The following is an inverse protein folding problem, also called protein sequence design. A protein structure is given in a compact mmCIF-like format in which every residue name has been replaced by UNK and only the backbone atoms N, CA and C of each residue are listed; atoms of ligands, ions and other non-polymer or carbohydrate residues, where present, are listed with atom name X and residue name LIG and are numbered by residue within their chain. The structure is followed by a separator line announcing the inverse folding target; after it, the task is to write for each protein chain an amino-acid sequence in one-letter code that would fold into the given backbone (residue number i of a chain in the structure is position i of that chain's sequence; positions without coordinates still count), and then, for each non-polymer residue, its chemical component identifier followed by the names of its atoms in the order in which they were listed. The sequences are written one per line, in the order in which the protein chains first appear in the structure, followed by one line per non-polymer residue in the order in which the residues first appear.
data_IF_987847750982
#
_entry.id   IF_987847750982
#
_cell.length_a   1.000
_cell.length_b   1.000
_cell.length_c   1.000
_cell.angle_alpha   90.00
_cell.angle_beta   90.00
_cell.angle_gamma   90.00
#
_symmetry.space_group_name_H-M   'P 1'
#
loop_
_entity.id
_entity.type
_entity.pdbx_description
1 polymer ?
#
# COMPACT_ATOMS: atom_id res chain seq x y z
N UNK A 1 6.40 -4.41 50.39
CA UNK A 1 6.59 -3.51 48.74
C UNK A 1 5.36 -4.50 48.45
N UNK A 2 3.95 -3.95 47.61
CA UNK A 2 3.36 -4.24 46.85
C UNK A 2 3.61 -4.26 45.45
N UNK A 3 4.00 -5.04 44.73
CA UNK A 3 4.04 -5.11 43.45
C UNK A 3 2.33 -5.39 42.77
N UNK A 4 2.36 -4.38 42.05
CA UNK A 4 1.02 -4.41 41.34
C UNK A 4 1.62 -4.63 39.72
N UNK A 5 1.66 -6.59 39.35
CA UNK A 5 1.65 -6.64 37.70
C UNK A 5 0.51 -6.39 37.12
N UNK A 6 -0.10 -5.10 36.06
CA UNK A 6 -1.14 -4.83 35.15
C UNK A 6 -0.82 -6.18 34.06
N UNK A 7 -1.92 -6.79 33.94
CA UNK A 7 -2.23 -7.73 32.71
C UNK A 7 -0.98 -6.97 30.86
N UNK A 8 -0.76 -7.63 30.64
CA UNK A 8 0.25 -7.29 28.81
C UNK A 8 -1.06 -7.36 28.41
N UNK A 9 -1.24 -5.92 27.41
CA UNK A 9 -2.13 -6.32 26.44
C UNK A 9 -1.50 -5.38 25.12
N UNK A 10 -2.53 -6.08 24.13
CA UNK A 10 -1.89 -5.18 22.77
C UNK A 10 -2.72 -4.13 22.92
N UNK A 11 -1.65 -2.86 22.39
CA UNK A 11 -2.38 -1.68 22.02
C UNK A 11 -1.63 -1.60 20.58
N UNK A 12 -0.95 -1.89 20.09
CA UNK A 12 -0.69 -1.58 18.51
C UNK A 12 -0.24 -2.89 17.82
N UNK A 13 -0.56 -1.98 16.53
CA UNK A 13 -0.44 -2.89 15.41
C UNK A 13 0.47 -2.11 14.09
N UNK A 14 1.51 -2.30 13.51
CA UNK A 14 2.03 -1.83 13.01
C UNK A 14 2.51 -2.16 11.54
N UNK A 15 2.29 -1.78 10.17
CA UNK A 15 2.71 -1.95 9.15
C UNK A 15 4.08 -1.60 8.65
N UNK A 16 5.04 -2.27 8.23
CA UNK A 16 5.73 -2.39 7.58
C UNK A 16 6.11 -2.38 6.07
N UNK A 17 5.77 -2.19 5.10
CA UNK A 17 5.62 -0.57 5.09
C UNK A 17 4.24 -0.16 5.61
N UNK A 18 4.16 1.06 6.02
CA UNK A 18 2.60 1.54 6.26
C UNK A 18 1.95 2.28 5.56
N UNK A 19 2.58 2.55 4.22
CA UNK A 19 1.88 2.73 2.88
C UNK A 19 2.28 1.96 1.54
N UNK A 20 1.38 1.27 1.54
CA UNK A 20 1.81 0.27 0.31
C UNK A 20 1.46 0.36 -1.16
N UNK A 21 2.39 0.80 -1.73
CA UNK A 21 1.74 1.08 -3.41
C UNK A 21 1.94 -0.23 -4.70
N UNK A 22 0.64 -1.19 -4.98
CA UNK A 22 0.62 -2.09 -5.42
C UNK A 22 -0.15 -2.45 -6.38
N UNK A 23 0.84 -3.32 -7.95
CA UNK A 23 -0.32 -2.89 -8.91
C UNK A 23 -1.27 -3.67 -8.73
N UNK A 24 -2.63 -3.51 -9.21
CA UNK A 24 -3.50 -4.30 -9.40
C UNK A 24 -3.41 -6.10 -10.24
N UNK A 25 -3.72 -7.01 -9.11
CA UNK A 25 -3.63 -8.41 -9.11
C UNK A 25 -1.97 -8.73 -9.11
N UNK A 26 -1.05 -7.75 -8.46
CA UNK A 26 0.17 -7.75 -7.98
C UNK A 26 0.00 -8.08 -6.49
N UNK A 27 0.99 -8.69 -5.64
CA UNK A 27 1.30 -9.02 -4.74
C UNK A 27 2.35 -8.59 -3.83
N UNK A 28 2.56 -7.92 -2.69
CA UNK A 28 3.94 -7.62 -2.17
C UNK A 28 3.81 -7.48 -0.14
N UNK A 29 5.08 -7.72 -0.08
CA UNK A 29 4.91 -8.42 1.49
C UNK A 29 4.88 -7.33 2.63
N UNK A 30 4.34 -7.39 3.59
CA UNK A 30 4.36 -6.25 4.46
C UNK A 30 4.49 -7.35 5.88
N UNK A 31 4.91 -6.02 6.62
CA UNK A 31 5.66 -7.18 7.67
C UNK A 31 4.91 -6.13 8.99
N UNK A 32 4.09 -7.27 9.61
CA UNK A 32 3.26 -6.39 10.62
C UNK A 32 4.11 -6.76 12.19
N UNK A 33 3.76 -6.05 13.10
CA UNK A 33 4.59 -6.03 14.25
C UNK A 33 3.69 -5.83 14.92
N UNK A 34 3.22 -6.94 16.33
CA UNK A 34 2.19 -5.98 17.27
C UNK A 34 2.77 -6.18 18.48
N UNK A 35 2.82 -5.16 19.25
CA UNK A 35 3.84 -4.31 20.74
C UNK A 35 2.14 -4.43 21.85
N UNK A 36 3.03 -4.29 22.59
CA UNK A 36 2.01 -4.17 24.36
C UNK A 36 2.37 -2.61 24.79
N UNK A 37 1.27 -2.63 25.90
CA UNK A 37 1.61 -1.22 26.71
C UNK A 37 2.85 -0.21 27.17
N UNK A 38 3.97 -1.53 27.01
CA UNK A 38 5.66 -0.92 27.52
C UNK A 38 5.98 -0.95 25.85
N UNK A 39 5.73 -1.49 24.77
CA UNK A 39 6.25 -1.00 23.35
C UNK A 39 6.67 -2.48 23.17
N UNK A 40 6.99 -3.43 23.88
CA UNK A 40 7.79 -4.85 23.66
C UNK A 40 7.04 -5.72 22.89
N UNK A 41 7.23 -6.42 22.43
CA UNK A 41 6.39 -7.89 21.26
C UNK A 41 5.73 -8.20 22.02
N UNK A 42 4.20 -8.72 21.60
CA UNK A 42 3.41 -9.19 21.68
C UNK A 42 2.61 -10.00 21.06
N UNK A 43 2.24 -11.26 21.30
CA UNK A 43 1.83 -11.89 20.25
C UNK A 43 0.24 -12.14 20.47
N UNK A 44 -0.63 -11.80 19.44
CA UNK A 44 -2.18 -11.46 18.91
C UNK A 44 -2.33 -12.73 18.40
N UNK A 45 -3.48 -13.46 18.68
CA UNK A 45 -4.09 -14.37 18.51
C UNK A 45 -5.48 -13.97 16.97
N UNK A 46 -6.35 -14.50 16.60
CA UNK A 46 -6.91 -14.61 15.42
C UNK A 46 -8.28 -13.86 16.38
N UNK A 47 -8.21 -13.60 17.31
CA UNK A 47 -9.58 -12.86 17.48
C UNK A 47 -9.08 -11.69 18.51
N UNK A 48 -8.00 -11.04 18.92
CA UNK A 48 -6.79 -10.13 18.95
C UNK A 48 -7.26 -9.12 18.32
N UNK A 49 -6.81 -8.88 16.81
CA UNK A 49 -7.33 -8.01 15.57
C UNK A 49 -8.34 -8.64 14.74
N UNK A 50 -9.37 -7.27 15.07
CA UNK A 50 -10.17 -6.97 14.03
C UNK A 50 -9.78 -6.79 12.63
N UNK A 51 -9.66 -7.03 11.34
CA UNK A 51 -9.35 -6.12 10.04
C UNK A 51 -10.58 -5.68 9.65
N UNK A 52 -10.22 -4.57 9.50
CA UNK A 52 -11.68 -3.34 8.69
C UNK A 52 -11.27 -2.87 7.41
N UNK A 53 -11.50 -3.27 6.25
CA UNK A 53 -11.13 -3.12 5.15
C UNK A 53 -11.96 -2.62 4.38
N UNK A 54 -11.19 -1.28 3.77
CA UNK A 54 -11.59 -0.25 3.28
C UNK A 54 -12.95 -0.49 2.47
N UNK A 55 -14.23 -0.38 2.25
CA UNK A 55 -15.18 -0.22 1.03
C UNK A 55 -14.54 -0.21 -0.27
N UNK A 56 -13.72 0.15 -1.08
CA UNK A 56 -13.43 0.19 -2.29
C UNK A 56 -13.04 -0.90 -2.63
N UNK A 57 -12.92 -1.78 -2.12
CA UNK A 57 -12.27 -3.33 -2.62
C UNK A 57 -10.88 -2.97 -2.91
N UNK A 58 -9.94 -2.26 -2.13
CA UNK A 58 -8.83 -2.20 -3.05
C UNK A 58 -7.93 -2.98 -2.73
N UNK A 59 -8.29 -4.18 -1.65
CA UNK A 59 -7.68 -5.12 -0.73
C UNK A 59 -8.64 -6.25 -1.32
N UNK A 60 -8.30 -7.75 -1.77
CA UNK A 60 -9.49 -8.51 -1.52
C UNK A 60 -9.19 -8.83 -0.32
N UNK A 61 -10.86 -9.58 0.14
CA UNK A 61 -11.21 -10.07 1.55
C UNK A 61 -10.68 -11.51 1.83
N UNK A 62 -10.44 -11.61 3.00
CA UNK A 62 -9.59 -13.04 3.59
C UNK A 62 -8.40 -13.21 3.48
N UNK A 63 -7.80 -12.24 2.68
CA UNK A 63 -6.05 -12.21 2.70
C UNK A 63 -5.42 -11.16 3.87
N UNK A 64 -5.88 -11.02 4.85
CA UNK A 64 -5.24 -10.77 5.87
C UNK A 64 -5.98 -11.18 7.56
N UNK A 65 -5.41 -11.89 7.99
CA UNK A 65 -5.31 -12.24 9.10
C UNK A 65 -3.95 -12.14 9.81
N UNK A 66 -4.06 -11.14 11.08
CA UNK A 66 -2.62 -10.51 11.57
C UNK A 66 -2.05 -11.96 13.24
N UNK A 67 -2.23 -13.18 13.17
CA UNK A 67 -1.51 -13.70 14.13
C UNK A 67 -0.04 -13.95 14.23
N UNK A 68 0.10 -13.18 15.48
CA UNK A 68 1.86 -13.02 16.12
C UNK A 68 1.95 -13.98 16.93
N UNK A 69 1.49 -15.10 17.51
CA UNK A 69 1.92 -16.39 18.39
C UNK A 69 2.62 -17.03 17.93
N UNK A 70 3.33 -17.48 16.56
CA UNK A 70 4.36 -18.41 16.45
C UNK A 70 5.26 -18.67 17.10
N UNK A 71 5.96 -19.01 17.87
CA UNK A 71 7.07 -19.46 18.04
C UNK A 71 8.16 -19.22 17.53
N UNK A 72 9.18 -17.99 18.26
CA UNK A 72 9.98 -17.25 17.02
C UNK A 72 9.98 -16.39 16.41
N UNK A 73 8.50 -15.90 16.48
CA UNK A 73 8.26 -14.73 15.60
C UNK A 73 6.94 -14.00 16.40
N UNK A 74 7.17 -14.06 18.09
CA UNK A 74 6.14 -13.75 18.73
C UNK A 74 6.34 -12.28 18.63
N UNK A 75 5.02 -11.26 18.46
CA UNK A 75 4.63 -9.67 17.77
C UNK A 75 5.46 -9.62 16.34
N UNK A 76 5.21 -10.61 15.33
CA UNK A 76 5.71 -9.71 14.22
C UNK A 76 5.07 -11.07 13.19
N UNK A 77 4.28 -10.59 12.22
CA UNK A 77 3.51 -11.29 11.05
C UNK A 77 4.18 -10.84 9.46
N UNK A 78 4.88 -11.83 8.49
CA UNK A 78 4.72 -11.15 7.40
C UNK A 78 3.50 -11.92 6.78
N UNK A 79 2.96 -11.13 5.68
CA UNK A 79 1.95 -11.44 4.86
C UNK A 79 1.88 -10.77 3.63
N UNK A 80 1.47 -11.45 2.56
CA UNK A 80 1.65 -11.09 1.29
C UNK A 80 -0.06 -10.11 0.58
N UNK A 81 0.05 -9.53 0.29
CA UNK A 81 -0.92 -8.12 0.02
C UNK A 81 -0.99 -7.86 -1.02
N UNK A 82 -2.38 -8.11 -1.60
CA UNK A 82 -2.32 -8.41 -3.08
C UNK A 82 -3.28 -7.03 -3.18
N UNK A 83 -3.30 -6.33 -4.56
CA UNK A 83 -3.86 -5.51 -4.81
C UNK A 83 -5.20 -6.05 -5.54
N UNK A 84 -6.50 -5.31 -5.67
CA UNK A 84 -7.88 -5.85 -6.10
C UNK A 84 -8.40 -5.30 -7.04
N UNK A 85 -8.90 -3.91 -6.68
CA UNK A 85 -9.44 -2.76 -7.61
C UNK A 85 -8.52 -1.57 -7.29
N UNK A 86 -8.46 -0.82 -8.49
CA UNK A 86 -7.72 0.39 -8.62
C UNK A 86 -8.16 1.40 -7.71
N UNK A 87 -7.66 1.66 -7.32
CA UNK A 87 -7.58 3.17 -6.08
C UNK A 87 -7.04 3.13 -5.06
N UNK A 88 -7.32 4.12 -3.89
CA UNK A 88 -6.73 4.12 -2.48
C UNK A 88 -8.00 3.83 -1.71
N UNK A 89 -7.31 3.09 -0.50
CA UNK A 89 -7.80 3.26 0.61
C UNK A 89 -6.80 2.62 2.00
N UNK A 90 -7.53 2.67 3.34
CA UNK A 90 -6.86 2.02 4.42
C UNK A 90 -7.71 0.84 5.10
N UNK A 91 -6.72 0.21 5.10
CA UNK A 91 -7.21 -1.44 6.51
C UNK A 91 -7.14 -0.74 7.69
N UNK A 92 -7.98 -0.71 8.64
CA UNK A 92 -7.43 -0.21 10.02
C UNK A 92 -7.55 -1.72 11.05
N UNK A 93 -6.56 -1.79 11.71
CA UNK A 93 -6.20 -2.81 12.79
C UNK A 93 -7.38 -2.39 14.19
N UNK A 94 -8.78 -3.23 14.50
CA UNK A 94 -8.96 -2.95 15.51
C UNK A 94 -8.58 -3.70 16.54
N UNK A 95 -9.25 -3.60 17.99
CA UNK A 95 -9.54 -4.24 19.21
C UNK A 95 -11.40 -4.75 19.11
N UNK A 96 -11.16 -5.46 19.95
CA UNK A 96 -12.82 -5.97 20.10
C UNK A 96 -13.35 -5.15 20.46
N UNK A 97 -12.87 -4.01 21.19
CA UNK A 97 -13.73 -2.66 21.25
C UNK A 97 -14.13 -1.63 20.42
N UNK A 98 -13.39 -1.98 18.92
CA UNK A 98 -13.16 -1.13 17.86
C UNK A 98 -12.70 -0.25 17.81
N UNK A 99 -11.72 -0.08 18.74
CA UNK A 99 -10.71 0.92 18.95
C UNK A 99 -9.44 0.68 18.36
N UNK A 100 -8.62 1.28 17.39
CA UNK A 100 -7.59 1.49 16.76
C UNK A 100 -6.59 1.27 17.18
N UNK A 101 -5.84 0.26 16.48
CA UNK A 101 -4.63 -0.80 17.16
C UNK A 101 -3.59 0.11 15.71
N UNK A 102 -3.87 0.39 14.67
CA UNK A 102 -3.02 0.71 13.49
C UNK A 102 -4.03 0.87 12.50
N UNK A 103 -3.08 1.26 11.11
CA UNK A 103 -3.56 0.77 9.79
C UNK A 103 -2.21 0.76 8.73
N UNK A 104 -3.17 -0.18 7.46
CA UNK A 104 -2.43 0.32 6.11
C UNK A 104 -2.98 0.80 5.19
N UNK A 105 -1.94 1.83 4.97
CA UNK A 105 -2.70 2.41 3.53
C UNK A 105 -2.36 1.41 2.53
N UNK A 106 -3.52 1.69 1.46
CA UNK A 106 -2.86 1.00 0.09
C UNK A 106 -3.17 1.68 -0.50
N UNK A 107 -2.54 1.75 -1.69
CA UNK A 107 -3.04 2.33 -3.25
C UNK A 107 -2.30 1.38 -4.33
N UNK A 108 -3.88 1.09 -4.91
CA UNK A 108 -3.54 0.18 -6.26
C UNK A 108 -3.51 0.84 -7.27
N UNK A 109 -2.44 0.45 -8.21
CA UNK A 109 -2.40 1.02 -9.56
C UNK A 109 -2.83 -0.06 -10.59
N UNK A 110 -2.87 0.59 -11.97
CA UNK A 110 -3.22 0.01 -12.80
C UNK A 110 -1.86 -0.70 -13.60
N UNK A 111 -0.65 -0.18 -13.23
CA UNK A 111 0.32 -0.62 -13.48
C UNK A 111 1.46 0.31 -12.99
N UNK A 112 2.80 -0.21 -13.06
CA UNK A 112 4.05 0.47 -12.25
C UNK A 112 4.21 1.79 -13.32
N UNK A 113 4.50 3.24 -12.84
CA UNK A 113 5.14 4.24 -13.57
C UNK A 113 6.28 4.51 -13.12
N UNK A 114 6.80 4.11 -14.20
CA UNK A 114 8.36 4.32 -14.21
C UNK A 114 8.62 5.45 -14.02
N UNK A 115 8.39 6.30 -14.88
CA UNK A 115 8.55 7.76 -15.33
C UNK A 115 7.72 8.11 -16.19
N UNK A 116 7.62 10.10 -16.09
CA UNK A 116 6.50 10.72 -16.60
C UNK A 116 7.78 12.10 -17.55
N UNK A 117 7.05 11.98 -19.04
CA UNK A 117 7.95 12.94 -19.61
C UNK A 117 7.12 13.86 -20.08
N UNK A 118 7.26 15.30 -20.26
CA UNK A 118 7.00 16.14 -20.84
C UNK A 118 7.55 16.73 -22.17
N UNK A 119 6.30 16.15 -23.22
CA UNK A 119 6.88 16.06 -24.26
C UNK A 119 6.29 17.05 -25.67
N UNK A 120 7.02 16.92 -27.05
CA UNK A 120 6.45 17.94 -28.31
C UNK A 120 6.00 16.96 -28.57
N UNK A 121 4.41 16.84 -29.29
CA UNK A 121 4.07 15.77 -30.40
C UNK A 121 3.34 16.44 -31.48
N UNK A 122 3.31 16.40 -32.93
CA UNK A 122 2.77 16.60 -33.49
C UNK A 122 1.26 16.88 -33.70
N UNK A 123 0.56 15.97 -32.80
CA UNK A 123 -0.89 15.43 -32.34
C UNK A 123 -0.66 14.95 -30.98
N UNK A 124 -1.54 15.06 -29.77
CA UNK A 124 -2.31 13.94 -28.85
C UNK A 124 -2.03 12.46 -29.31
N UNK A 125 -1.55 12.10 -28.43
CA UNK A 125 -1.54 10.70 -28.39
C UNK A 125 -0.82 9.78 -29.49
N UNK A 126 -0.36 10.33 -30.39
CA UNK A 126 0.43 10.17 -31.61
C UNK A 126 2.25 9.80 -31.22
N UNK A 127 2.36 9.34 -30.33
CA UNK A 127 3.86 9.08 -29.84
C UNK A 127 5.09 8.39 -30.86
N UNK A 128 5.86 8.96 -31.19
CA UNK A 128 6.68 8.42 -32.44
C UNK A 128 6.48 8.49 -34.00
N UNK A 129 4.90 8.84 -33.95
CA UNK A 129 4.32 9.55 -35.26
C UNK A 129 4.84 10.65 -36.09
N UNK A 130 5.83 11.83 -35.23
CA UNK A 130 6.18 12.74 -35.75
C UNK A 130 7.39 12.33 -37.00
N UNK A 131 7.32 12.57 -38.05
CA UNK A 131 8.32 12.52 -38.51
C UNK A 131 9.50 13.61 -38.70
N UNK A 132 8.83 14.38 -37.98
CA UNK A 132 10.18 15.78 -37.84
C UNK A 132 10.23 16.07 -36.09
N UNK A 133 11.30 15.51 -35.38
CA UNK A 133 11.81 16.28 -34.46
C UNK A 133 12.92 17.27 -34.66
N UNK A 134 12.85 18.11 -35.32
CA UNK A 134 13.65 19.12 -35.58
C UNK A 134 12.54 20.07 -35.40
N UNK A 135 12.58 21.16 -34.28
CA UNK A 135 12.01 22.48 -34.17
C UNK A 135 12.54 23.33 -35.26
N UNK A 136 12.31 23.60 -36.40
CA UNK A 136 12.79 24.33 -37.00
C UNK A 136 11.66 25.88 -37.22
N UNK A 137 12.81 26.62 -36.79
CA UNK A 137 11.82 28.17 -36.65
C UNK A 137 11.51 28.92 -37.74
N UNK A 138 11.44 28.39 -39.13
CA UNK A 138 10.61 28.73 -40.27
C UNK A 138 9.86 27.52 -40.92
N UNK A 139 9.58 27.34 -39.94
CA UNK A 139 8.43 26.08 -40.65
C UNK A 139 7.26 26.80 -39.69
N UNK A 140 5.81 26.50 -40.22
CA UNK A 140 4.43 27.09 -39.64
C UNK A 140 4.06 25.83 -39.19
N UNK A 141 4.62 24.19 -38.55
CA UNK A 141 4.06 23.66 -38.44
C UNK A 141 3.71 23.54 -36.73
N UNK A 142 2.33 23.18 -36.66
CA UNK A 142 1.76 23.42 -35.06
C UNK A 142 2.34 21.89 -34.25
N UNK A 143 2.70 22.12 -33.18
CA UNK A 143 3.17 21.03 -32.09
C UNK A 143 2.21 21.25 -31.07
N UNK A 144 2.08 20.52 -30.57
CA UNK A 144 1.06 20.46 -29.18
C UNK A 144 2.21 19.58 -27.94
N UNK A 145 1.82 19.96 -27.21
CA UNK A 145 2.37 19.47 -25.41
C UNK A 145 1.71 18.21 -24.87
N UNK A 146 2.30 17.42 -24.86
CA UNK A 146 1.82 16.12 -24.04
C UNK A 146 2.54 15.94 -22.67
N UNK A 147 2.03 15.06 -21.67
CA UNK A 147 2.15 14.22 -20.29
C UNK A 147 2.55 12.80 -20.56
N UNK A 148 3.14 12.29 -20.80
CA UNK A 148 3.42 10.76 -21.18
C UNK A 148 3.53 10.11 -19.97
N UNK A 149 3.14 9.29 -20.05
CA UNK A 149 3.48 8.34 -18.35
C UNK A 149 3.65 6.44 -19.29
N UNK A 150 5.07 6.50 -19.09
CA UNK A 150 6.00 5.37 -19.11
C UNK A 150 5.51 3.94 -18.01
N UNK A 151 5.65 3.26 -18.15
CA UNK A 151 4.84 2.10 -17.55
C UNK A 151 5.75 1.00 -17.44
N UNK A 152 6.36 0.51 -16.66
CA UNK A 152 6.96 -0.69 -16.58
C UNK A 152 6.68 -2.37 -16.54
N UNK A 153 6.78 -2.89 -17.31
CA UNK A 153 6.24 -4.49 -17.24
C UNK A 153 6.94 -5.49 -16.03
#
# INVERSE_FOLDING_TARGET
FKVTTDSRKLVSVKANPDKLQVVQNKTLPVTFVTTDQYGDPFGADTNAIKEVLPKTDVVAEGGLDIVTTEPGSVGTKKLDVTGNEVGEGTVHFQNANGATLGSLYVNVTEGNVAFKNFELVSKLGKYGESPNTKLDLNVSDTVEYQLSKYTSD
#
